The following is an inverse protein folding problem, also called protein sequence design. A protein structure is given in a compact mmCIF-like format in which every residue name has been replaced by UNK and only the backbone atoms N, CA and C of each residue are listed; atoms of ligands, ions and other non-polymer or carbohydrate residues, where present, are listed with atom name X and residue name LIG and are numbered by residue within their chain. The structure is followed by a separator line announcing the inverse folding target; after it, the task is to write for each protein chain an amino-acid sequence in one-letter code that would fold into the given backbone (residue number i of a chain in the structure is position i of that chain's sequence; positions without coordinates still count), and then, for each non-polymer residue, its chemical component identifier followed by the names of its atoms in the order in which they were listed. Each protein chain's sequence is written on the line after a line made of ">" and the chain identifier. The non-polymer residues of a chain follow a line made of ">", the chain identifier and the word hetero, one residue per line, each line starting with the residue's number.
data_IF_288965712129
#
_entry.id   IF_288965712129
#
_cell.length_a   1.000
_cell.length_b   1.000
_cell.length_c   1.000
_cell.angle_alpha   90.00
_cell.angle_beta   90.00
_cell.angle_gamma   90.00
#
_symmetry.space_group_name_H-M   'P 1'
#
loop_
_entity.id
_entity.type
_entity.pdbx_description
1 polymer ?
#
# COMPACT_ATOMS: atom_id res chain seq x y z
N UNK A 1 -58.28 77.13 8.65
CA UNK A 1 -56.67 77.04 8.70
C UNK A 1 -56.77 75.31 9.26
N UNK A 2 -56.91 74.26 8.10
CA UNK A 2 -57.15 73.23 8.91
C UNK A 2 -56.35 71.78 7.86
N UNK A 3 -56.30 72.38 6.39
CA UNK A 3 -56.15 71.26 5.44
C UNK A 3 -54.55 70.99 5.21
N UNK A 4 -53.85 71.54 5.78
CA UNK A 4 -52.58 71.38 5.73
C UNK A 4 -51.92 69.93 6.29
N UNK A 5 -52.07 69.75 7.30
CA UNK A 5 -51.58 68.71 8.25
C UNK A 5 -51.93 66.71 7.43
N UNK A 6 -52.74 66.96 7.01
CA UNK A 6 -53.17 65.51 6.45
C UNK A 6 -51.76 65.16 5.49
N UNK A 7 -51.26 65.65 5.13
CA UNK A 7 -50.25 65.59 3.58
C UNK A 7 -48.70 65.32 4.15
N UNK A 8 -48.76 65.63 4.88
CA UNK A 8 -47.45 65.41 5.66
C UNK A 8 -47.12 64.19 6.73
N UNK A 9 -48.09 63.69 7.08
CA UNK A 9 -48.44 62.32 7.93
C UNK A 9 -48.05 61.43 6.86
N UNK A 10 -48.52 61.41 6.07
CA UNK A 10 -49.01 60.52 4.89
C UNK A 10 -47.07 60.08 4.23
N UNK A 11 -46.74 61.56 4.01
CA UNK A 11 -45.44 61.83 3.33
C UNK A 11 -44.24 60.93 4.19
N UNK A 12 -44.62 61.19 5.63
CA UNK A 12 -43.37 60.74 7.17
C UNK A 12 -43.55 59.14 6.68
N UNK A 13 -44.90 58.60 6.63
CA UNK A 13 -44.89 57.04 6.71
C UNK A 13 -44.24 55.98 5.49
N UNK A 14 -44.59 57.11 3.94
CA UNK A 14 -43.60 56.82 3.11
C UNK A 14 -42.47 56.48 3.17
N UNK A 15 -41.88 57.69 3.22
CA UNK A 15 -40.48 57.77 3.82
C UNK A 15 -39.99 56.63 4.51
N UNK A 16 -40.99 56.18 5.86
CA UNK A 16 -40.50 55.10 6.36
C UNK A 16 -40.38 54.11 6.00
N UNK A 17 -41.57 53.44 5.35
CA UNK A 17 -41.76 52.72 4.56
C UNK A 17 -40.47 52.23 3.52
N UNK A 18 -40.59 53.31 2.71
CA UNK A 18 -39.10 53.38 1.99
C UNK A 18 -37.70 52.68 2.29
N UNK A 19 -37.72 53.69 3.56
CA UNK A 19 -35.98 53.72 4.18
C UNK A 19 -36.29 52.09 4.56
N UNK A 20 -37.39 51.70 5.18
CA UNK A 20 -37.35 50.49 6.02
C UNK A 20 -37.04 49.38 5.19
N UNK A 21 -37.41 49.63 3.79
CA UNK A 21 -37.47 48.48 2.61
C UNK A 21 -36.24 48.65 1.92
N UNK A 22 -35.86 49.90 2.31
CA UNK A 22 -33.90 50.16 1.30
C UNK A 22 -33.24 49.00 2.38
N UNK A 23 -33.28 49.40 4.06
CA UNK A 23 -32.59 48.88 4.92
C UNK A 23 -32.76 46.80 5.01
N UNK A 24 -34.20 46.82 4.36
CA UNK A 24 -34.08 45.39 4.19
C UNK A 24 -33.49 45.23 2.76
N UNK A 25 -33.93 45.56 1.81
CA UNK A 25 -33.03 45.46 0.51
C UNK A 25 -31.34 45.37 0.94
N UNK A 26 -31.10 46.04 1.84
CA UNK A 26 -29.41 46.02 1.59
C UNK A 26 -28.80 45.11 2.80
N UNK A 27 -29.89 44.84 3.77
CA UNK A 27 -29.08 43.84 4.39
C UNK A 27 -29.33 42.35 3.71
N UNK A 28 -30.41 42.33 2.79
CA UNK A 28 -30.43 40.88 2.07
C UNK A 28 -29.25 40.84 0.93
N UNK A 29 -28.96 42.44 0.58
CA UNK A 29 -27.54 42.07 -0.24
C UNK A 29 -26.55 41.69 0.34
N UNK A 30 -26.16 42.41 2.00
CA UNK A 30 -25.59 41.42 2.76
C UNK A 30 -24.88 40.19 2.67
N UNK A 31 -25.84 39.87 2.81
CA UNK A 31 -26.52 38.08 3.66
C UNK A 31 -26.03 37.40 2.18
N UNK A 32 -26.53 37.59 1.09
CA UNK A 32 -26.20 37.02 -0.64
C UNK A 32 -24.93 36.87 -0.61
N UNK A 33 -23.83 37.77 0.23
CA UNK A 33 -22.26 38.17 -0.22
C UNK A 33 -21.64 37.77 0.17
N UNK A 34 -22.16 37.20 1.62
CA UNK A 34 -21.65 36.41 2.69
C UNK A 34 -21.53 34.79 2.47
N UNK A 35 -22.12 34.23 1.55
CA UNK A 35 -22.33 32.98 0.98
C UNK A 35 -21.58 32.72 0.05
N UNK A 36 -21.04 33.74 -0.86
CA UNK A 36 -20.50 33.29 -1.77
C UNK A 36 -18.91 32.88 -1.59
N UNK A 37 -17.97 34.13 -0.58
CA UNK A 37 -17.01 33.81 -0.46
C UNK A 37 -16.14 32.39 0.00
N UNK A 38 -16.55 31.09 0.89
CA UNK A 38 -16.28 30.15 0.99
C UNK A 38 -16.32 29.33 -0.29
N UNK A 39 -17.35 29.35 -1.24
CA UNK A 39 -17.53 28.69 -2.48
C UNK A 39 -16.29 28.77 -3.21
N UNK A 40 -16.44 30.07 -3.46
CA UNK A 40 -15.11 30.87 -4.64
C UNK A 40 -13.70 30.30 -4.11
N UNK A 41 -13.69 29.87 -2.41
CA UNK A 41 -12.57 29.58 -1.71
C UNK A 41 -12.40 28.56 -2.57
N UNK A 42 -13.39 27.54 -2.06
CA UNK A 42 -13.40 25.58 -2.33
C UNK A 42 -13.06 25.34 -3.52
N UNK A 43 -13.63 26.37 -5.09
CA UNK A 43 -13.50 26.05 -6.16
C UNK A 43 -11.66 26.29 -6.56
N UNK A 44 -11.45 27.52 -5.79
CA UNK A 44 -9.86 27.61 -6.50
C UNK A 44 -8.71 26.44 -6.24
N UNK A 45 -9.47 25.88 -4.69
CA UNK A 45 -8.53 24.70 -3.73
C UNK A 45 -8.97 23.09 -4.48
N UNK A 46 -9.96 23.22 -4.60
CA UNK A 46 -10.40 22.23 -5.64
C UNK A 46 -9.70 22.26 -6.86
N UNK A 47 -9.91 23.11 -7.99
CA UNK A 47 -8.67 23.57 -9.01
C UNK A 47 -7.17 23.04 -8.81
N UNK A 48 -6.63 23.89 -7.65
CA UNK A 48 -5.15 23.04 -7.89
C UNK A 48 -4.98 21.76 -7.08
N UNK A 49 -6.06 21.26 -6.40
CA UNK A 49 -6.05 19.68 -6.40
C UNK A 49 -6.05 19.36 -7.17
N UNK A 50 -6.78 19.49 -8.05
CA UNK A 50 -6.88 18.61 -9.94
C UNK A 50 -5.70 18.73 -10.26
N UNK A 51 -5.08 19.80 -10.75
CA UNK A 51 -3.92 20.44 -11.42
C UNK A 51 -2.64 19.58 -10.78
N UNK A 52 -2.54 19.48 -9.22
CA UNK A 52 -1.55 18.67 -8.86
C UNK A 52 -1.88 17.11 -9.16
N UNK A 53 -3.24 16.53 -9.11
CA UNK A 53 -3.54 15.37 -9.27
C UNK A 53 -2.98 15.07 -10.72
N UNK A 54 -3.05 15.46 -11.81
CA UNK A 54 -3.01 15.66 -13.22
C UNK A 54 -1.36 15.27 -13.35
N UNK A 55 -0.67 15.99 -12.50
CA UNK A 55 0.77 16.12 -11.93
C UNK A 55 1.66 14.95 -11.61
N UNK A 56 0.31 13.95 -11.25
CA UNK A 56 0.50 12.93 -9.98
C UNK A 56 1.36 13.33 -9.15
N UNK A 57 1.44 14.52 -8.31
CA UNK A 57 1.55 15.19 -7.48
C UNK A 57 0.61 14.46 -5.92
N UNK A 58 0.79 13.13 -5.96
CA UNK A 58 -1.02 12.80 -5.16
C UNK A 58 -0.23 12.93 -3.98
N UNK A 59 1.01 12.49 -3.01
CA UNK A 59 0.97 13.02 -1.17
C UNK A 59 2.36 13.90 -1.18
N UNK A 60 3.27 14.19 -2.17
CA UNK A 60 4.07 14.78 -2.51
C UNK A 60 4.26 15.51 -3.69
N UNK A 61 5.15 17.15 -3.27
CA UNK A 61 5.64 17.07 -2.23
C UNK A 61 5.06 17.59 -1.31
N UNK A 62 5.29 17.24 0.51
CA UNK A 62 4.71 18.20 1.06
C UNK A 62 4.13 18.93 1.28
N UNK A 63 3.12 19.55 1.37
CA UNK A 63 2.14 21.21 1.45
C UNK A 63 1.61 21.43 -0.09
N UNK A 64 2.33 20.60 -0.91
CA UNK A 64 2.29 20.83 -2.76
C UNK A 64 1.87 19.35 -3.10
N UNK A 65 0.62 18.71 -2.51
CA UNK A 65 0.14 17.49 -3.36
C UNK A 65 -1.28 17.80 -3.13
N UNK A 66 -2.05 17.07 -3.91
CA UNK A 66 -3.62 16.96 -4.28
C UNK A 66 -4.03 15.94 -2.69
N UNK A 67 -3.45 15.43 -2.20
CA UNK A 67 -4.46 14.66 -1.13
C UNK A 67 -4.36 15.93 0.04
N UNK A 68 -2.93 16.79 0.14
CA UNK A 68 -3.44 18.07 1.00
C UNK A 68 -4.60 19.02 0.78
N UNK A 69 -4.48 19.31 -0.52
CA UNK A 69 -5.77 19.98 -1.12
C UNK A 69 -6.95 19.75 -0.89
N UNK A 70 -7.80 18.42 -1.79
CA UNK A 70 -8.17 17.61 -1.16
C UNK A 70 -8.93 17.63 0.42
N UNK A 71 -8.04 17.74 1.32
CA UNK A 71 -8.35 17.19 2.80
C UNK A 71 -8.68 18.68 3.19
N UNK A 72 -8.08 19.92 2.94
CA UNK A 72 -8.16 21.11 3.01
C UNK A 72 -9.70 21.55 2.66
N UNK A 73 -10.51 21.11 1.48
CA UNK A 73 -11.57 21.04 1.23
C UNK A 73 -12.86 20.58 2.17
N UNK A 74 -12.24 19.35 2.45
CA UNK A 74 -13.30 18.84 3.40
C UNK A 74 -13.14 19.52 5.04
N UNK A 75 -12.12 20.16 5.13
CA UNK A 75 -11.82 20.76 6.35
C UNK A 75 -13.22 22.27 6.28
N UNK A 76 -13.38 22.40 5.15
CA UNK A 76 -14.48 23.48 5.12
C UNK A 76 -15.68 23.03 4.69
N UNK A 77 -15.74 22.38 3.96
CA UNK A 77 -17.16 21.45 3.35
C UNK A 77 -16.62 19.90 3.48
N UNK A 78 -17.19 19.19 4.56
CA UNK A 78 -17.17 17.53 5.03
C UNK A 78 -18.02 17.18 4.11
N UNK A 79 -18.72 17.48 3.16
CA UNK A 79 -19.78 16.78 2.75
C UNK A 79 -19.28 17.15 1.34
N UNK A 80 -18.13 17.54 0.40
CA UNK A 80 -17.72 17.97 -0.76
C UNK A 80 -17.42 17.12 -1.32
N UNK A 81 -18.33 16.62 -1.90
CA UNK A 81 -18.38 15.17 -3.16
C UNK A 81 -17.51 15.09 -4.12
N UNK A 82 -16.86 16.03 -4.58
CA UNK A 82 -15.63 16.20 -5.32
C UNK A 82 -14.47 15.80 -4.86
N UNK A 83 -14.17 16.56 -3.64
CA UNK A 83 -12.72 16.03 -2.90
C UNK A 83 -13.02 14.70 -2.36
N UNK A 84 -14.00 14.14 -1.78
CA UNK A 84 -13.98 12.62 -1.37
C UNK A 84 -13.90 11.63 -3.11
N UNK A 85 -14.74 12.12 -3.62
CA UNK A 85 -13.73 11.55 -4.96
C UNK A 85 -12.50 11.32 -5.37
N UNK A 86 -11.74 12.73 -4.94
CA UNK A 86 -10.43 12.80 -5.58
C UNK A 86 -9.78 11.99 -4.47
N UNK A 87 -9.62 11.82 -3.73
CA UNK A 87 -9.36 11.00 -2.33
C UNK A 87 -9.17 9.82 -2.92
N UNK A 88 -10.73 9.25 -2.84
CA UNK A 88 -10.48 7.98 -3.87
C UNK A 88 -9.59 7.47 -5.06
N UNK A 89 -9.59 8.96 -5.89
CA UNK A 89 -8.89 8.56 -7.37
C UNK A 89 -7.13 8.49 -6.85
N UNK A 90 -6.81 9.13 -5.80
CA UNK A 90 -5.19 9.30 -5.34
C UNK A 90 -5.48 7.58 -4.74
N UNK A 91 -6.26 6.75 -3.72
CA UNK A 91 -6.22 5.95 -3.31
C UNK A 91 -6.08 4.80 -4.63
N UNK A 92 -6.83 4.76 -5.28
CA UNK A 92 -7.30 3.79 -6.70
C UNK A 92 -5.86 3.64 -7.42
N UNK A 93 -5.06 4.84 -7.55
CA UNK A 93 -4.11 4.94 -8.27
C UNK A 93 -2.52 4.62 -7.69
N UNK A 94 -2.40 4.53 -6.40
CA UNK A 94 -1.18 3.84 -5.33
C UNK A 94 -1.80 2.62 -5.45
N UNK A 95 -3.15 1.79 -5.61
CA UNK A 95 -3.15 0.77 -5.46
C UNK A 95 -2.84 -0.12 -7.27
N UNK A 96 -3.38 0.49 -7.98
CA UNK A 96 -2.78 0.28 -9.45
C UNK A 96 -1.16 0.26 -9.83
N UNK A 97 -0.72 1.04 -8.78
CA UNK A 97 1.13 1.30 -9.12
C UNK A 97 1.10 -0.28 -8.14
N UNK A 98 1.12 -0.25 -7.01
CA UNK A 98 1.13 -1.30 -6.27
C UNK A 98 1.21 -2.70 -6.83
N UNK A 99 0.50 -2.83 -7.75
CA UNK A 99 -0.72 -4.46 -8.69
C UNK A 99 0.35 -4.24 -9.78
N UNK A 100 0.47 -3.47 -10.26
CA UNK A 100 1.48 -3.05 -11.30
C UNK A 100 3.33 -3.74 -11.00
N UNK A 101 3.85 -2.72 -10.28
CA UNK A 101 5.20 -3.65 -9.47
C UNK A 101 5.21 -5.18 -9.11
N UNK A 102 4.35 -5.30 -8.40
CA UNK A 102 3.98 -7.21 -8.20
C UNK A 102 3.41 -7.83 -9.59
N UNK A 103 3.19 -7.44 -10.97
CA UNK A 103 2.90 -8.01 -12.12
C UNK A 103 4.70 -7.94 -12.54
N UNK A 104 5.01 -6.91 -12.00
CA UNK A 104 6.62 -6.64 -12.85
C UNK A 104 7.49 -7.57 -12.28
N UNK A 105 7.51 -8.09 -11.04
CA UNK A 105 7.98 -8.66 -9.78
C UNK A 105 9.09 -7.84 -8.88
N UNK A 106 8.38 -6.92 -8.97
CA UNK A 106 9.49 -5.69 -7.92
C UNK A 106 9.10 -5.22 -7.06
N UNK A 107 9.22 -6.13 -5.76
CA UNK A 107 8.11 -6.27 -4.80
C UNK A 107 9.20 -5.48 -3.24
N UNK A 108 10.00 -5.25 -3.65
CA UNK A 108 10.37 -3.39 -2.93
C UNK A 108 9.46 -2.54 -3.15
N UNK A 109 9.28 -1.66 -4.39
CA UNK A 109 8.45 -0.86 -4.69
C UNK A 109 7.02 -1.11 -4.69
N UNK A 110 6.32 -2.84 -4.45
CA UNK A 110 5.05 -2.53 -3.87
C UNK A 110 5.24 -2.39 -2.73
N UNK A 111 5.95 -2.78 -1.73
CA UNK A 111 6.07 -2.42 -0.54
C UNK A 111 6.22 -1.03 -0.73
N UNK A 112 7.15 -0.16 -1.35
CA UNK A 112 6.65 1.44 -0.68
C UNK A 112 5.36 1.42 -0.76
N UNK A 113 4.53 1.35 -2.02
CA UNK A 113 3.30 1.96 -2.46
C UNK A 113 2.09 1.44 -1.37
N UNK A 114 2.62 0.54 -0.44
CA UNK A 114 1.87 -0.23 0.36
C UNK A 114 2.40 0.41 1.56
N UNK A 115 3.32 1.05 2.07
CA UNK A 115 3.47 1.82 3.08
C UNK A 115 2.80 3.32 2.93
N UNK A 116 2.55 4.04 1.54
CA UNK A 116 1.93 5.26 1.51
C UNK A 116 0.74 4.85 1.59
N UNK A 117 -0.01 3.69 1.24
CA UNK A 117 -1.53 3.18 1.63
C UNK A 117 -1.90 3.41 3.29
N UNK A 118 -0.38 2.43 3.57
CA UNK A 118 -1.18 2.44 4.77
C UNK A 118 -0.71 3.92 5.90
N UNK A 119 -0.22 4.88 5.19
CA UNK A 119 0.10 6.11 6.02
C UNK A 119 -1.43 6.80 5.92
N UNK A 120 -1.46 7.22 4.50
CA UNK A 120 -2.94 8.28 4.32
C UNK A 120 -3.70 7.31 4.11
N UNK A 121 -4.37 5.88 4.02
CA UNK A 121 -5.73 5.50 4.02
C UNK A 121 -5.65 4.07 4.78
N UNK A 122 -5.50 4.56 5.78
CA UNK A 122 -5.44 3.29 7.24
C UNK A 122 -6.40 2.64 7.38
N UNK A 123 -7.57 2.99 6.85
CA UNK A 123 -9.02 2.54 7.08
C UNK A 123 -10.00 2.32 5.71
N UNK A 124 -8.47 1.96 4.99
CA UNK A 124 -9.06 1.34 3.42
C UNK A 124 -9.45 -0.12 3.75
N UNK A 125 -10.55 0.17 3.04
CA UNK A 125 -10.96 -1.53 2.88
C UNK A 125 -10.39 -2.70 2.14
N UNK A 126 -8.91 -2.24 1.51
CA UNK A 126 -8.76 -2.69 0.45
C UNK A 126 -6.76 -3.00 1.12
N UNK A 127 -6.91 -2.20 2.23
CA UNK A 127 -5.52 -2.55 2.91
C UNK A 127 -5.40 -3.70 3.09
N UNK A 128 -5.89 -4.69 3.99
CA UNK A 128 -5.95 -6.43 4.13
C UNK A 128 -5.58 -7.42 2.86
N UNK A 129 -5.95 -7.00 2.05
CA UNK A 129 -5.88 -7.45 0.55
C UNK A 129 -4.77 -7.33 -0.13
N UNK A 130 -4.42 -6.00 0.05
CA UNK A 130 -3.23 -5.97 -0.40
C UNK A 130 -1.58 -6.25 0.21
N UNK A 131 -2.06 -6.27 1.09
CA UNK A 131 -0.95 -6.58 2.46
C UNK A 131 -0.93 -8.29 2.10
N UNK A 132 -2.13 -9.24 2.38
CA UNK A 132 -1.64 -10.35 1.50
C UNK A 132 -1.06 -10.44 -0.02
N UNK A 133 -1.22 -10.04 -0.83
CA UNK A 133 -0.24 -9.81 -2.10
C UNK A 133 0.97 -9.53 -1.92
N UNK A 134 1.13 -8.64 -1.16
CA UNK A 134 2.79 -8.29 -1.53
C UNK A 134 3.54 -9.42 -0.21
N UNK A 135 2.63 -9.61 0.87
CA UNK A 135 3.36 -10.79 1.70
C UNK A 135 3.49 -12.27 0.94
N UNK A 136 2.71 -12.86 0.02
CA UNK A 136 2.96 -13.60 -0.77
C UNK A 136 3.75 -13.68 -1.71
N UNK A 137 4.24 -12.03 -2.23
CA UNK A 137 5.22 -11.85 -3.35
C UNK A 137 6.45 -12.10 -2.80
N UNK A 138 6.30 -11.59 -1.48
CA UNK A 138 7.80 -11.65 -1.03
C UNK A 138 7.92 -13.01 -0.48
N UNK A 139 7.10 -13.95 -0.19
CA UNK A 139 6.65 -15.14 0.16
C UNK A 139 6.88 -16.35 -1.35
N UNK A 140 7.61 -15.74 -2.25
CA UNK A 140 7.67 -16.19 -3.56
C UNK A 140 9.27 -15.78 -4.27
N UNK A 141 9.40 -14.41 -3.77
CA UNK A 141 10.53 -13.78 -3.90
C UNK A 141 11.79 -13.30 -2.80
N UNK A 142 11.35 -14.77 -1.95
CA UNK A 142 12.45 -15.24 -0.81
C UNK A 142 13.83 -15.12 -1.88
N UNK A 143 14.90 -14.46 -1.41
CA UNK A 143 16.07 -14.95 -1.79
C UNK A 143 16.13 -16.27 -1.70
N UNK A 144 16.70 -17.40 -3.00
CA UNK A 144 16.92 -18.78 -2.21
C UNK A 144 17.66 -18.53 -1.39
N UNK A 145 17.75 -19.30 -0.15
CA UNK A 145 18.69 -19.21 0.64
C UNK A 145 20.06 -19.07 0.37
N UNK A 146 21.20 -18.12 0.79
CA UNK A 146 22.42 -17.33 0.04
C UNK A 146 23.20 -18.32 0.48
N UNK A 147 23.36 -19.77 -0.21
CA UNK A 147 23.92 -20.95 -0.14
C UNK A 147 25.39 -20.92 -0.76
N UNK A 148 25.73 -19.37 -1.32
CA UNK A 148 27.26 -19.10 -1.52
C UNK A 148 27.71 -18.57 0.10
N UNK A 149 27.11 -18.47 0.99
CA UNK A 149 28.15 -18.42 2.37
C UNK A 149 28.41 -19.65 2.37
N UNK A 150 29.82 -19.64 2.79
CA UNK A 150 30.47 -21.06 2.91
C UNK A 150 30.83 -21.06 4.44
N UNK A 151 30.38 -20.04 5.36
CA UNK A 151 29.80 -20.11 6.60
C UNK A 151 28.75 -20.91 6.95
N UNK A 152 27.55 -20.69 6.34
CA UNK A 152 26.54 -21.65 7.11
C UNK A 152 26.36 -23.03 6.25
N UNK A 153 26.89 -23.42 7.74
CA UNK A 153 27.10 -25.09 7.46
C UNK A 153 25.74 -25.88 7.20
N UNK A 154 24.61 -25.38 8.32
CA UNK A 154 23.59 -25.98 8.71
C UNK A 154 22.33 -25.17 8.05
N UNK A 155 21.39 -25.84 7.28
CA UNK A 155 20.05 -25.29 6.52
C UNK A 155 18.89 -26.05 7.17
N UNK A 156 18.22 -25.49 7.92
CA UNK A 156 17.12 -25.88 8.58
C UNK A 156 16.03 -25.77 7.79
N UNK A 157 15.06 -26.91 7.16
CA UNK A 157 13.95 -27.35 6.67
C UNK A 157 12.90 -27.40 7.37
N UNK A 158 12.14 -26.62 6.75
CA UNK A 158 10.25 -26.89 7.21
C UNK A 158 9.87 -28.27 7.08
N UNK A 159 9.17 -28.88 8.59
CA UNK A 159 8.79 -30.07 8.29
C UNK A 159 7.38 -30.36 7.61
N UNK A 160 6.77 -29.20 7.63
CA UNK A 160 5.11 -28.83 7.22
C UNK A 160 5.83 -29.00 5.63
N UNK A 161 6.34 -28.58 5.33
CA UNK A 161 6.81 -28.46 3.78
C UNK A 161 7.23 -29.54 3.39
N UNK A 162 8.39 -30.26 4.36
CA UNK A 162 8.33 -31.37 3.78
C UNK A 162 7.44 -32.97 4.03
N UNK A 163 6.60 -32.70 4.74
CA UNK A 163 6.03 -33.82 4.54
C UNK A 163 4.82 -33.33 3.36
N UNK A 164 4.43 -32.18 3.07
CA UNK A 164 4.01 -32.00 1.54
C UNK A 164 4.79 -32.27 0.68
N UNK A 165 5.81 -32.32 0.44
CA UNK A 165 6.75 -32.39 -0.53
C UNK A 165 6.37 -31.22 -1.46
N UNK A 166 6.46 -30.24 -0.87
CA UNK A 166 5.77 -28.74 -1.81
C UNK A 166 6.74 -28.39 -2.78
N UNK A 167 6.45 -27.03 -3.69
CA UNK A 167 7.80 -26.51 -4.56
C UNK A 167 8.55 -25.92 -3.71
N UNK A 168 8.61 -25.62 -2.70
CA UNK A 168 9.34 -24.71 -1.87
C UNK A 168 10.26 -25.52 -0.86
N UNK A 169 9.53 -26.70 -0.50
CA UNK A 169 10.58 -27.82 0.16
C UNK A 169 11.54 -28.51 -0.69
N UNK A 170 11.21 -28.55 -2.00
CA UNK A 170 11.82 -29.24 -3.46
C UNK A 170 13.10 -28.15 -3.90
N UNK A 171 12.58 -27.12 -4.17
CA UNK A 171 13.18 -25.56 -4.43
C UNK A 171 14.97 -25.59 -3.79
N UNK A 172 14.45 -25.72 -2.02
CA UNK A 172 15.36 -25.42 -0.86
C UNK A 172 15.95 -26.50 -0.99
N UNK A 173 15.92 -27.97 -1.39
CA UNK A 173 16.69 -28.84 -1.38
C UNK A 173 17.57 -29.06 -2.67
N UNK A 174 17.20 -28.53 -3.81
CA UNK A 174 17.62 -28.34 -5.26
C UNK A 174 18.60 -27.37 -5.31
N UNK A 175 18.54 -26.09 -4.10
CA UNK A 175 19.45 -25.11 -4.10
C UNK A 175 21.19 -25.46 -3.15
N UNK A 176 20.71 -26.08 -2.14
CA UNK A 176 21.50 -27.10 -1.61
C UNK A 176 22.51 -27.90 -2.21
N UNK A 177 21.73 -28.83 -3.19
CA UNK A 177 22.66 -29.64 -3.82
C UNK A 177 22.77 -29.05 -4.98
N UNK A 178 23.01 -28.02 -5.81
CA UNK A 178 23.89 -27.09 -6.86
C UNK A 178 25.08 -26.81 -5.95
N UNK A 179 24.66 -25.94 -4.48
CA UNK A 179 26.23 -25.37 -3.90
C UNK A 179 26.74 -26.51 -3.67
N UNK A 180 26.38 -27.79 -3.09
CA UNK A 180 27.07 -28.76 -2.64
C UNK A 180 27.77 -29.66 -3.67
N UNK A 181 27.48 -29.39 -5.00
CA UNK A 181 28.33 -29.42 -6.09
C UNK A 181 29.43 -28.79 -6.54
N UNK A 182 29.32 -27.69 -6.33
CA UNK A 182 29.97 -26.59 -6.23
C UNK A 182 31.53 -26.76 -5.41
N UNK A 183 31.21 -26.59 -4.69
CA UNK A 183 32.45 -27.02 -3.04
C UNK A 183 32.41 -28.22 -3.02
N UNK A 184 31.97 -29.43 -3.37
CA UNK A 184 32.18 -30.80 -3.15
C UNK A 184 32.54 -31.29 -1.33
N UNK A 185 31.38 -30.52 -0.88
CA UNK A 185 31.12 -30.68 0.21
C UNK A 185 30.31 -32.07 0.83
N UNK A 186 30.86 -33.22 1.71
CA UNK A 186 29.52 -34.16 1.86
C UNK A 186 28.04 -33.55 2.95
N UNK A 187 27.77 -33.75 2.76
CA UNK A 187 26.33 -33.67 3.49
C UNK A 187 25.87 -34.57 4.38
N UNK A 188 25.14 -34.14 5.85
CA UNK A 188 24.35 -34.95 6.80
C UNK A 188 23.21 -34.40 6.34
N UNK A 189 22.47 -35.41 6.28
CA UNK A 189 21.14 -35.07 6.40
C UNK A 189 20.29 -35.62 8.14
N UNK A 190 20.00 -34.67 8.45
CA UNK A 190 18.95 -34.96 9.24
C UNK A 190 17.52 -34.70 9.25
N UNK A 191 16.76 -35.96 9.47
CA UNK A 191 15.23 -36.11 8.99
C UNK A 191 14.32 -36.68 10.00
N UNK A 192 13.20 -36.52 9.94
CA UNK A 192 12.18 -36.85 10.89
C UNK A 192 11.61 -38.48 11.00
N UNK A 193 12.13 -38.63 9.59
CA UNK A 193 11.70 -40.60 9.59
C UNK A 193 12.97 -40.80 8.28
N UNK A 194 12.62 -42.22 7.81
CA UNK A 194 13.83 -42.57 6.96
C UNK A 194 12.99 -42.25 5.47
N UNK A 195 11.56 -42.22 5.38
CA UNK A 195 11.62 -41.56 3.99
C UNK A 195 10.87 -40.21 3.72
N UNK A 196 11.62 -39.51 4.59
CA UNK A 196 12.00 -37.89 4.39
C UNK A 196 13.23 -38.19 4.33
N UNK A 197 13.90 -38.75 4.57
CA UNK A 197 15.88 -38.68 4.29
C UNK A 197 16.36 -38.77 3.12
N UNK A 198 15.22 -40.41 2.60
CA UNK A 198 15.42 -40.80 1.32
C UNK A 198 15.25 -39.68 0.17
N UNK A 199 13.85 -38.67 0.55
CA UNK A 199 13.49 -38.19 -0.83
C UNK A 199 14.17 -37.18 -0.61
N UNK A 200 14.79 -36.97 0.41
CA UNK A 200 16.29 -35.13 0.64
C UNK A 200 16.72 -35.48 -0.64
N UNK A 201 17.76 -37.32 -0.15
CA UNK A 201 18.52 -37.41 -0.32
C UNK A 201 18.71 -38.17 -2.87
N UNK A 202 17.58 -38.47 -2.71
CA UNK A 202 16.82 -38.16 -4.23
C UNK A 202 16.97 -37.11 -4.58
N UNK A 203 16.29 -36.36 -4.36
CA UNK A 203 16.03 -34.85 -4.80
C UNK A 203 17.40 -34.05 -4.78
N UNK A 204 18.07 -34.29 -4.29
CA UNK A 204 19.77 -33.80 -4.24
C UNK A 204 20.57 -34.41 -5.09
N UNK A 205 20.18 -35.62 -5.22
CA UNK A 205 21.10 -36.32 -6.75
C UNK A 205 20.43 -35.90 -8.19
N UNK A 206 18.58 -35.71 -8.07
CA UNK A 206 18.35 -35.31 -9.43
C UNK A 206 18.56 -34.27 -9.96
N UNK A 207 18.96 -33.00 -9.11
CA UNK A 207 19.58 -31.73 -9.42
C UNK A 207 20.90 -31.48 -9.79
N UNK A 208 21.85 -32.76 -9.59
CA UNK A 208 23.08 -32.56 -9.81
C UNK A 208 23.62 -34.28 -10.61
N UNK A 209 23.04 -33.92 -12.06
CA UNK A 209 23.24 -35.25 -12.91
C UNK A 209 24.89 -35.42 -13.04
N UNK A 210 25.39 -33.94 -12.91
CA UNK A 210 27.29 -34.70 -13.10
C UNK A 210 27.77 -34.88 -11.89
N UNK A 211 27.10 -34.57 -10.27
CA UNK A 211 27.66 -35.16 -9.07
C UNK A 211 27.00 -36.15 -8.32
N UNK A 212 28.10 -36.70 -7.92
CA UNK A 212 26.99 -37.41 -6.70
C UNK A 212 27.37 -36.90 -5.29
N UNK A 213 25.83 -36.82 -5.07
CA UNK A 213 25.66 -36.32 -3.50
C UNK A 213 26.57 -37.06 -2.58
N UNK A 214 27.57 -36.65 -1.18
CA UNK A 214 28.22 -37.78 -1.00
C UNK A 214 27.46 -37.17 0.49
N UNK A 215 27.22 -38.08 1.34
CA UNK A 215 26.11 -37.18 2.43
C UNK A 215 25.67 -39.15 3.42
N UNK A 216 25.34 -38.88 5.07
CA UNK A 216 24.77 -39.72 5.67
C UNK A 216 23.58 -39.10 6.14
N UNK A 217 22.55 -40.56 6.14
CA UNK A 217 21.05 -39.70 6.56
C UNK A 217 20.94 -39.92 8.51
N UNK A 218 20.28 -38.97 9.31
CA UNK A 218 20.16 -38.90 10.75
C UNK A 218 18.98 -39.09 11.25
N UNK A 219 18.24 -39.77 11.90
CA UNK A 219 17.34 -39.45 12.05
C UNK A 219 17.22 -38.25 13.91
N UNK A 220 16.23 -37.21 13.13
CA UNK A 220 15.96 -36.22 14.13
C UNK A 220 14.57 -35.49 13.94
N UNK A 221 14.32 -35.34 15.49
CA UNK A 221 12.88 -34.39 15.42
C UNK A 221 13.07 -32.99 14.78
N UNK A 222 14.20 -31.99 14.29
CA UNK A 222 14.20 -31.11 13.52
C UNK A 222 14.76 -31.26 12.03
N UNK A 223 14.61 -31.25 11.12
CA UNK A 223 14.39 -31.86 9.80
C UNK A 223 16.08 -30.68 9.48
N UNK A 224 16.96 -30.46 9.05
CA UNK A 224 18.18 -30.06 8.30
C UNK A 224 18.88 -30.78 7.67
N UNK A 225 20.12 -29.90 6.51
CA UNK A 225 20.80 -30.17 5.97
C UNK A 225 22.16 -29.69 6.59
N UNK A 226 22.95 -30.33 7.12
CA UNK A 226 24.72 -29.96 7.26
C UNK A 226 25.43 -29.90 6.44
N UNK A 227 25.93 -29.03 5.72
CA UNK A 227 27.39 -29.20 5.05
C UNK A 227 28.66 -28.98 5.87
N UNK A 228 29.19 -30.92 5.59
CA UNK A 228 30.68 -31.11 5.79
C UNK A 228 31.96 -30.91 5.71
N UNK A 229 32.90 -30.63 5.70
CA UNK A 229 34.01 -30.50 5.30
C UNK A 229 34.46 -31.39 3.80
N UNK A 230 34.69 -30.47 2.86
CA UNK A 230 35.06 -31.35 1.67
C UNK A 230 36.02 -32.51 2.14
N UNK A 231 35.41 -33.70 1.21
CA UNK A 231 36.68 -34.99 1.04
C UNK A 231 37.63 -34.86 -0.04
#
# INVERSE_FOLDING_TARGET
>A
MQYVCYAWRNKQLFIRFVVLLALFFVASLAAAQESSAPKALIDRVLHKADTAFLAKHYTQPQHNNAYDRYQAVLLIDPDNIRAQAGLRQIEAAYIAMLEGELSEGSVQHARYFLSILKEYYPRSANLAALRQKVDAAVTRQLPAPDFSDLLTKKYDLNGRDLTARNAKARGAVVQIALRVEKSREAVLILARNDAEGRWIYQVMNEATPAYRVRGDIQLRNSPAIHLLEPL
#
